data_IF_230310487060
#
_entry.id   IF_230310487060
#
_cell.length_a   1.000
_cell.length_b   1.000
_cell.length_c   1.000
_cell.angle_alpha   90.00
_cell.angle_beta   90.00
_cell.angle_gamma   90.00
#
_symmetry.space_group_name_H-M   'P 1'
#
loop_
_entity.id
_entity.type
_entity.pdbx_description
1 polymer ?
#
# COMPACT_ATOMS: atom_id res chain seq x y z
N UNK A 1 7.05 -18.10 10.17
CA UNK A 1 7.52 -16.98 10.06
C UNK A 1 7.84 -16.31 8.40
N UNK A 2 6.94 -15.19 7.92
CA UNK A 2 7.22 -14.41 6.56
C UNK A 2 8.80 -14.65 6.54
N UNK A 3 8.94 -14.32 5.22
CA UNK A 3 10.51 -14.37 4.67
C UNK A 3 10.79 -12.35 5.02
N UNK A 4 11.99 -12.24 5.83
CA UNK A 4 11.89 -10.78 5.60
C UNK A 4 11.95 -9.59 4.85
N UNK A 5 11.88 -10.29 3.71
CA UNK A 5 11.22 -9.21 2.04
C UNK A 5 9.79 -8.98 2.29
N UNK A 6 9.30 -10.22 2.44
CA UNK A 6 7.51 -9.59 2.82
C UNK A 6 6.89 -8.78 4.28
N UNK A 7 7.68 -9.10 5.16
CA UNK A 7 7.73 -8.12 6.02
C UNK A 7 7.85 -7.01 6.04
N UNK A 8 9.10 -6.21 5.20
CA UNK A 8 9.19 -5.09 4.59
C UNK A 8 8.80 -4.32 3.97
N UNK A 9 7.86 -5.03 2.87
CA UNK A 9 6.67 -4.70 1.98
C UNK A 9 5.04 -4.16 2.91
N UNK A 10 5.43 -5.66 3.58
CA UNK A 10 4.28 -4.88 5.00
C UNK A 10 4.08 -3.77 5.83
N UNK A 11 5.40 -3.45 6.14
CA UNK A 11 5.59 -2.27 6.75
C UNK A 11 5.55 -1.36 6.42
N UNK A 12 6.14 -1.23 4.60
CA UNK A 12 5.35 0.06 3.94
C UNK A 12 4.49 0.07 3.59
N UNK A 13 3.60 -0.59 3.08
CA UNK A 13 2.62 -0.48 3.27
C UNK A 13 0.97 -0.27 4.23
N UNK A 14 1.92 -0.37 5.66
CA UNK A 14 1.40 0.09 6.73
C UNK A 14 1.34 1.69 6.83
N UNK A 15 2.64 1.98 6.79
CA UNK A 15 3.29 3.63 6.70
C UNK A 15 2.81 3.80 5.32
N UNK A 16 2.25 3.69 4.36
CA UNK A 16 1.59 4.24 3.48
C UNK A 16 0.57 4.85 3.75
N UNK A 17 -0.29 4.08 3.94
CA UNK A 17 -1.97 4.47 4.80
C UNK A 17 -1.67 5.20 5.62
N UNK A 18 -0.91 5.37 6.50
CA UNK A 18 -1.17 5.95 7.57
C UNK A 18 -0.65 7.38 6.69
N UNK A 19 0.07 7.86 6.43
CA UNK A 19 0.76 8.82 5.73
C UNK A 19 -0.21 9.55 5.12
N UNK A 20 -1.32 8.62 4.29
CA UNK A 20 -2.48 9.19 3.73
C UNK A 20 -3.52 9.60 4.31
N UNK A 21 -3.43 8.67 5.95
CA UNK A 21 -4.24 8.93 6.52
C UNK A 21 -6.06 7.94 6.74
N UNK A 22 -5.93 7.05 5.62
CA UNK A 22 -6.60 5.88 5.18
C UNK A 22 -6.52 5.21 6.30
N UNK A 23 -8.13 4.78 6.79
CA UNK A 23 -8.31 4.17 8.11
C UNK A 23 -8.12 2.78 7.69
N UNK A 24 -7.84 1.99 6.54
CA UNK A 24 -8.11 0.66 6.25
C UNK A 24 -6.74 0.35 5.01
N UNK A 25 -5.69 -0.74 5.88
CA UNK A 25 -5.22 -1.08 5.18
C UNK A 25 -5.65 -2.07 3.94
N UNK A 26 -5.33 -1.79 2.42
CA UNK A 26 -5.75 -2.53 1.24
C UNK A 26 -5.09 -3.06 0.61
N UNK A 27 -5.51 -4.08 -0.50
CA UNK A 27 -4.33 -5.14 -1.16
C UNK A 27 -3.64 -3.74 -2.33
N UNK A 28 -4.27 -2.61 -2.39
CA UNK A 28 -3.54 -1.55 -3.16
C UNK A 28 -2.53 -1.18 -3.16
N UNK A 29 -1.96 -0.56 -1.00
CA UNK A 29 -0.91 -0.62 -0.64
C UNK A 29 -0.17 -1.48 -0.28
N UNK A 30 -0.59 -2.78 -0.28
CA UNK A 30 0.34 -4.08 -0.44
C UNK A 30 1.09 -3.89 -2.15
N UNK A 31 0.35 -3.96 -2.91
CA UNK A 31 0.92 -3.77 -4.10
C UNK A 31 1.49 -2.50 -4.68
N UNK A 32 1.23 -1.57 -3.90
CA UNK A 32 2.26 -0.21 -3.93
C UNK A 32 3.62 -0.62 -3.40
N UNK A 33 3.39 -0.87 -1.91
CA UNK A 33 4.52 -0.68 -1.26
C UNK A 33 5.28 -2.33 -2.48
N UNK A 34 4.87 -3.17 -2.71
CA UNK A 34 5.66 -4.31 -3.54
C UNK A 34 6.82 -3.46 -4.61
N UNK A 35 6.20 -1.96 -5.28
CA UNK A 35 6.58 -1.51 -6.56
C UNK A 35 8.02 -1.17 -6.23
N UNK A 36 8.27 -1.19 -4.85
CA UNK A 36 9.81 -0.62 -4.73
C UNK A 36 10.85 -1.35 -4.11
N UNK A 37 10.38 -2.92 -4.24
CA UNK A 37 11.12 -4.39 -4.30
C UNK A 37 11.73 -5.03 -6.01
N UNK A 38 13.04 -4.84 -5.67
CA UNK A 38 13.48 -5.25 -6.86
C UNK A 38 12.94 -6.65 -7.65
N UNK A 39 12.89 -7.65 -6.77
CA UNK A 39 12.06 -8.80 -7.14
C UNK A 39 10.39 -8.77 -7.53
N UNK A 40 9.79 -8.16 -6.71
CA UNK A 40 8.59 -8.00 -7.42
C UNK A 40 8.32 -6.89 -8.84
N UNK A 41 9.19 -5.84 -8.68
CA UNK A 41 9.44 -4.87 -10.09
C UNK A 41 9.67 -6.10 -11.29
N UNK A 42 10.57 -6.98 -10.74
CA UNK A 42 11.04 -7.90 -12.17
C UNK A 42 10.22 -9.15 -12.56
N UNK A 43 9.05 -9.41 -11.50
CA UNK A 43 8.37 -10.48 -12.00
C UNK A 43 7.01 -9.61 -12.49
N UNK A 44 6.61 -8.58 -11.70
CA UNK A 44 6.00 -7.83 -12.58
C UNK A 44 5.94 -7.63 -13.89
N UNK A 45 7.21 -7.23 -14.14
CA UNK A 45 7.83 -6.72 -16.21
C UNK A 45 7.56 -7.65 -16.60
N UNK A 46 8.24 -9.54 -16.22
CA UNK A 46 8.16 -10.59 -16.66
C UNK A 46 6.79 -10.72 -16.93
N UNK A 47 5.72 -10.21 -16.55
CA UNK A 47 4.41 -10.86 -16.86
C UNK A 47 3.63 -9.45 -17.82
N UNK A 48 4.56 -8.54 -17.97
CA UNK A 48 4.31 -7.94 -19.31
C UNK A 48 3.58 -6.34 -18.00
N UNK A 49 4.03 -6.01 -17.20
CA UNK A 49 3.41 -4.55 -16.37
C UNK A 49 4.65 -3.68 -16.55
N UNK A 50 3.93 -2.68 -15.95
CA UNK A 50 5.09 -1.38 -16.43
C UNK A 50 4.99 -0.51 -15.16
N UNK A 51 5.68 -0.41 -14.59
CA UNK A 51 6.46 -0.28 -12.77
C UNK A 51 5.51 1.22 -12.36
N UNK A 52 5.86 2.13 -13.65
CA UNK A 52 5.34 3.82 -13.56
C UNK A 52 4.19 4.02 -13.81
N UNK A 53 3.39 3.12 -14.91
CA UNK A 53 2.27 3.35 -14.99
C UNK A 53 1.31 2.92 -13.82
N UNK A 54 1.47 1.38 -13.39
CA UNK A 54 1.02 0.97 -12.17
C UNK A 54 0.79 1.91 -10.79
N UNK A 55 2.13 2.61 -10.53
CA UNK A 55 2.10 3.21 -9.51
C UNK A 55 1.30 4.69 -9.74
N UNK A 56 1.55 5.08 -10.83
CA UNK A 56 0.46 6.10 -11.53
C UNK A 56 -1.08 5.94 -11.29
N UNK A 57 -1.56 4.53 -11.74
CA UNK A 57 -2.49 4.14 -11.31
C UNK A 57 -2.92 4.13 -10.22
N UNK A 58 -2.10 3.66 -9.52
CA UNK A 58 -2.28 3.41 -7.73
C UNK A 58 -2.62 4.95 -6.91
N UNK A 59 -1.65 5.86 -7.87
CA UNK A 59 -1.94 6.89 -7.24
C UNK A 59 -3.44 7.59 -7.44
N UNK A 60 -3.70 6.97 -8.67
CA UNK A 60 -5.08 7.68 -8.75
C UNK A 60 -5.73 6.87 -7.58
N UNK A 61 -6.23 5.90 -7.67
CA UNK A 61 -7.16 4.80 -7.13
C UNK A 61 -7.09 5.56 -5.65
N UNK A 62 -6.01 5.22 -5.06
CA UNK A 62 -6.24 6.24 -3.79
C UNK A 62 -6.81 7.53 -3.36
N UNK A 63 -6.07 8.80 -4.52
CA UNK A 63 -7.41 9.80 -4.50
C UNK A 63 -8.51 9.83 -4.75
N UNK A 64 -9.21 8.85 -5.22
CA UNK A 64 -10.45 8.66 -5.99
C UNK A 64 -11.39 7.72 -5.52
N UNK A 65 -10.83 6.85 -4.34
CA UNK A 65 -11.49 5.68 -3.97
C UNK A 65 -11.54 5.08 -2.77
N UNK A 66 -10.44 6.02 -1.93
CA UNK A 66 -9.79 5.82 -0.52
C UNK A 66 -9.89 7.40 0.01
N UNK A 67 -11.05 7.25 1.33
CA UNK A 67 -11.28 7.93 1.89
C UNK A 67 -10.13 8.14 2.95
N UNK A 68 -9.37 9.10 2.79
CA UNK A 68 -8.98 9.80 4.13
C UNK A 68 -9.45 10.23 5.20
N UNK A 69 -9.50 10.07 6.77
CA UNK A 69 -9.95 10.59 8.03
C UNK A 69 -9.56 12.04 7.98
N UNK A 70 -10.66 13.10 8.45
CA UNK A 70 -10.76 14.15 8.70
C UNK A 70 -9.08 14.37 9.37
N UNK A 71 -8.60 15.89 9.26
CA UNK A 71 -7.68 16.40 9.83
C UNK A 71 -8.29 16.28 11.60
N UNK A 72 -9.24 16.63 11.91
CA UNK A 72 -9.68 16.67 13.17
C UNK A 72 -9.67 15.30 13.57
N UNK A 73 -9.40 14.31 13.32
CA UNK A 73 -10.25 12.78 13.98
C UNK A 73 -9.07 12.48 14.64
N UNK A 74 -9.10 12.39 15.79
CA UNK A 74 -7.76 11.45 16.76
C UNK A 74 -7.30 10.12 16.01
N UNK A 75 -6.31 10.25 15.34
CA UNK A 75 -5.79 8.51 15.17
C UNK A 75 -5.74 8.04 16.35
N UNK A 76 -6.56 7.03 16.27
CA UNK A 76 -6.07 5.91 17.36
C UNK A 76 -4.86 4.77 17.02
N UNK A 77 -3.66 4.39 17.79
CA UNK A 77 -2.99 3.45 17.61
C UNK A 77 -3.19 2.20 16.82
N UNK A 78 -4.11 2.04 16.44
CA UNK A 78 -4.88 0.81 15.50
C UNK A 78 -4.86 1.24 14.54
N UNK A 79 -5.00 2.62 14.28
CA UNK A 79 -4.81 2.79 12.40
C UNK A 79 -3.49 2.56 11.88
N UNK A 80 -3.83 2.06 10.12
CA UNK A 80 -4.92 1.65 9.96
C UNK A 80 -5.14 0.31 10.35
N UNK A 81 -6.71 0.19 10.11
CA UNK A 81 -6.98 -1.38 10.65
C UNK A 81 -6.99 -2.09 9.30
N UNK A 82 -6.87 -3.35 9.96
CA UNK A 82 -6.12 -4.57 8.77
C UNK A 82 -7.93 -4.96 8.40
N UNK A 83 -8.11 -4.84 7.35
CA UNK A 83 -9.54 -5.43 6.66
C UNK A 83 -9.17 -7.08 7.02
N UNK A 84 -10.00 -7.92 8.31
CA UNK A 84 -10.35 -9.02 8.77
C UNK A 84 -10.36 -9.46 7.41
N UNK A 85 -9.56 -10.54 7.07
CA UNK A 85 -10.01 -11.70 6.17
C UNK A 85 -11.25 -12.87 6.55
#
# INVERSE_FOLDING_TARGET
MFKQDVQIAFTLAVREAQRRRHEYLTTEHILYALLFEDAAQRMLTACGGDIDSLKQELEKFFAAHVESLPATAEIDEEVPRQTLA
#
